data_IF_986676462681
#
_entry.id   IF_986676462681
#
_cell.length_a   1.000
_cell.length_b   1.000
_cell.length_c   1.000
_cell.angle_alpha   90.00
_cell.angle_beta   90.00
_cell.angle_gamma   90.00
#
_symmetry.space_group_name_H-M   'P 1'
#
loop_
_entity.id
_entity.type
_entity.pdbx_description
1 polymer ?
#
# COMPACT_ATOMS: atom_id res chain seq x y z
N UNK A 1 -28.20 -10.99 1.79
CA UNK A 1 -26.88 -10.44 1.69
C UNK A 1 -26.60 -8.95 1.76
N UNK A 2 -27.01 -8.34 2.68
CA UNK A 2 -26.80 -6.91 2.56
C UNK A 2 -25.53 -6.46 2.93
N UNK A 3 -24.79 -6.19 1.96
CA UNK A 3 -23.25 -5.49 1.39
C UNK A 3 -22.85 -4.04 2.20
N UNK A 4 -23.73 -3.76 3.09
CA UNK A 4 -23.63 -1.89 3.85
C UNK A 4 -23.62 -2.10 5.43
N UNK A 5 -22.49 -1.65 5.81
CA UNK A 5 -22.54 -1.52 6.79
C UNK A 5 -23.30 -0.07 6.88
N UNK A 6 -24.37 -0.79 8.06
CA UNK A 6 -25.31 0.70 7.82
C UNK A 6 -24.76 2.24 8.05
N UNK A 7 -23.65 2.10 8.70
CA UNK A 7 -23.07 3.32 8.64
C UNK A 7 -21.81 3.97 8.00
N UNK A 8 -21.72 3.59 7.37
CA UNK A 8 -20.22 4.14 6.10
C UNK A 8 -20.78 4.61 4.80
N UNK A 9 -20.65 6.27 4.56
CA UNK A 9 -21.51 6.73 3.44
C UNK A 9 -20.87 6.09 2.17
N UNK A 10 -21.54 5.39 0.93
CA UNK A 10 -21.28 4.75 -0.23
C UNK A 10 -20.24 5.49 -0.57
N UNK A 11 -20.05 7.11 -0.77
CA UNK A 11 -18.93 7.58 -1.36
C UNK A 11 -17.52 7.64 -0.78
N UNK A 12 -17.64 7.52 0.55
CA UNK A 12 -16.48 7.17 1.56
C UNK A 12 -15.64 6.36 0.91
N UNK A 13 -16.41 5.35 0.25
CA UNK A 13 -15.73 3.56 0.37
C UNK A 13 -15.57 3.54 -1.26
N UNK A 14 -16.13 4.49 -1.99
CA UNK A 14 -15.93 4.34 -3.43
C UNK A 14 -14.33 4.89 -3.79
N UNK A 15 -14.44 6.48 -2.87
CA UNK A 15 -13.09 6.91 -2.87
C UNK A 15 -12.26 6.41 -2.29
N UNK A 16 -12.24 5.72 -1.35
CA UNK A 16 -11.10 5.30 -0.82
C UNK A 16 -10.53 4.00 -1.78
N UNK A 17 -11.64 2.97 -2.14
CA UNK A 17 -11.27 1.79 -3.43
C UNK A 17 -10.30 2.48 -4.40
N UNK A 18 -10.49 4.13 -5.05
CA UNK A 18 -10.49 4.71 -5.96
C UNK A 18 -9.08 5.01 -5.70
N UNK A 19 -8.79 5.31 -4.03
CA UNK A 19 -7.01 5.75 -3.95
C UNK A 19 -6.31 4.89 -3.48
N UNK A 20 -6.44 3.41 -3.39
CA UNK A 20 -6.06 2.56 -3.51
C UNK A 20 -4.61 2.22 -4.85
N UNK A 21 -5.36 2.29 -5.41
CA UNK A 21 -4.04 2.17 -6.87
C UNK A 21 -3.24 3.33 -6.82
N UNK A 22 -3.34 4.08 -6.41
CA UNK A 22 -2.91 5.68 -6.60
C UNK A 22 -1.28 5.80 -6.35
N UNK A 23 -0.98 5.07 -4.74
CA UNK A 23 0.32 4.89 -4.07
C UNK A 23 0.93 3.48 -5.32
N UNK A 24 0.55 2.40 -5.23
CA UNK A 24 1.46 1.63 -6.30
C UNK A 24 1.31 2.04 -7.92
N UNK A 25 0.52 3.36 -8.36
CA UNK A 25 1.05 3.45 -9.64
C UNK A 25 2.41 4.25 -9.25
N UNK A 26 2.09 5.82 -8.13
CA UNK A 26 2.93 6.22 -8.18
C UNK A 26 4.90 5.45 -7.52
N UNK A 27 4.83 4.44 -6.80
CA UNK A 27 5.65 3.60 -6.35
C UNK A 27 6.45 3.18 -7.79
N UNK A 28 5.40 2.82 -8.76
CA UNK A 28 5.68 2.07 -9.99
C UNK A 28 6.59 2.52 -10.45
N UNK A 29 6.66 4.39 -11.03
CA UNK A 29 6.47 5.27 -11.83
C UNK A 29 7.80 5.43 -10.89
N UNK A 30 8.10 6.14 -9.72
CA UNK A 30 9.41 6.37 -9.14
C UNK A 30 10.41 5.25 -9.15
N UNK A 31 10.07 3.85 -9.14
CA UNK A 31 10.87 2.99 -9.52
C UNK A 31 11.29 3.21 -11.00
N UNK A 32 10.56 3.14 -11.94
CA UNK A 32 10.78 2.91 -13.81
C UNK A 32 11.43 4.07 -13.88
N UNK A 33 11.74 5.55 -13.24
CA UNK A 33 12.28 6.69 -13.92
C UNK A 33 13.76 6.29 -12.91
N UNK A 34 14.23 5.72 -11.68
CA UNK A 34 15.46 5.10 -11.06
C UNK A 34 16.10 4.13 -11.98
N UNK A 35 14.99 3.33 -12.57
CA UNK A 35 15.99 2.32 -13.54
C UNK A 35 16.28 3.06 -14.68
N UNK A 36 14.92 3.49 -15.20
CA UNK A 36 15.67 4.57 -16.58
C UNK A 36 16.89 5.38 -16.51
N UNK A 37 17.14 6.01 -15.27
CA UNK A 37 17.99 6.73 -14.83
C UNK A 37 19.71 5.61 -14.51
N UNK A 38 19.45 4.53 -14.50
CA UNK A 38 20.23 3.71 -14.00
C UNK A 38 20.87 2.79 -15.11
N UNK A 39 19.80 2.25 -16.35
CA UNK A 39 19.96 1.07 -16.75
C UNK A 39 19.50 1.67 -18.10
N UNK A 40 18.90 2.67 -18.48
CA UNK A 40 17.93 3.14 -19.84
C UNK A 40 16.57 3.10 -19.96
N UNK A 41 16.37 3.55 -20.68
CA UNK A 41 14.10 3.37 -21.18
C UNK A 41 14.24 2.32 -20.92
N UNK A 42 14.45 0.77 -21.57
CA UNK A 42 13.10 -0.70 -21.56
C UNK A 42 13.58 -1.29 -20.69
N UNK A 43 14.56 -1.16 -19.43
CA UNK A 43 14.81 -1.38 -18.45
C UNK A 43 13.94 -0.81 -17.42
N UNK A 44 13.19 0.47 -17.20
CA UNK A 44 12.60 1.57 -16.76
C UNK A 44 11.09 0.75 -17.35
N UNK A 45 10.91 0.71 -18.31
CA UNK A 45 9.08 0.15 -18.47
C UNK A 45 8.79 -1.25 -17.76
N UNK A 46 10.29 -2.24 -17.88
CA UNK A 46 10.30 -3.37 -17.73
C UNK A 46 9.78 -3.84 -15.83
N UNK A 47 10.33 -2.81 -15.12
CA UNK A 47 10.72 -2.66 -13.66
C UNK A 47 9.07 -1.91 -13.45
N UNK A 48 8.94 -0.95 -14.42
CA UNK A 48 7.21 0.05 -13.73
C UNK A 48 5.93 -1.36 -13.94
N UNK A 49 6.09 -1.98 -14.91
CA UNK A 49 5.64 -3.41 -15.08
C UNK A 49 5.40 -4.39 -14.04
N UNK A 50 6.78 -5.02 -13.66
CA UNK A 50 6.59 -5.63 -12.74
C UNK A 50 6.46 -5.34 -11.17
N UNK A 51 6.46 -3.93 -11.39
CA UNK A 51 6.09 -3.50 -9.48
C UNK A 51 4.25 -3.47 -9.88
N UNK A 52 3.82 -2.96 -10.46
CA UNK A 52 2.71 -3.25 -10.75
C UNK A 52 1.72 -4.13 -10.94
N UNK A 53 2.58 -5.50 -11.68
CA UNK A 53 1.76 -7.00 -11.41
C UNK A 53 2.18 -7.49 -9.82
N UNK A 54 2.97 -7.42 -9.55
CA UNK A 54 3.42 -7.74 -8.20
C UNK A 54 3.01 -7.44 -7.36
N UNK A 55 2.03 -5.84 -7.48
CA UNK A 55 1.19 -5.50 -6.36
C UNK A 55 -0.02 -6.09 -6.31
N UNK A 56 -0.63 -6.32 -8.07
CA UNK A 56 -1.65 -6.71 -8.39
C UNK A 56 -1.76 -8.30 -8.45
N UNK A 57 -0.75 -8.72 -8.00
CA UNK A 57 -1.08 -10.62 -7.66
C UNK A 57 -0.48 -10.50 -6.18
N UNK A 58 -0.30 -9.27 -5.04
CA UNK A 58 -0.03 -9.11 -3.75
C UNK A 58 -1.83 -8.77 -3.45
N UNK A 59 -2.43 -8.03 -4.32
CA UNK A 59 -4.29 -7.39 -3.78
C UNK A 59 -5.05 -8.36 -4.43
N UNK A 60 -4.79 -9.52 -5.11
CA UNK A 60 -5.31 -10.90 -5.93
C UNK A 60 -5.41 -11.95 -4.55
N UNK A 61 -3.80 -11.89 -4.12
CA UNK A 61 -4.06 -12.64 -2.65
C UNK A 61 -4.92 -12.43 -1.44
N UNK A 62 -4.87 -11.13 -1.11
CA UNK A 62 -4.96 -10.34 -0.26
C UNK A 62 -6.91 -10.26 -0.08
N UNK A 63 -7.24 -10.27 -1.67
CA UNK A 63 -9.19 -10.37 -1.74
C UNK A 63 -9.26 -11.84 -1.92
N UNK A 64 -8.51 -12.71 -2.12
CA UNK A 64 -8.94 -14.24 -1.78
C UNK A 64 -8.66 -14.44 -0.66
N UNK A 65 -7.66 -13.98 0.61
CA UNK A 65 -7.65 -14.12 1.89
C UNK A 65 -8.72 -13.50 2.61
N UNK A 66 -9.42 -12.70 1.38
CA UNK A 66 -10.70 -11.81 2.29
C UNK A 66 -11.76 -12.93 2.39
N UNK A 67 -11.92 -13.43 0.94
CA UNK A 67 -13.16 -14.28 0.98
C UNK A 67 -13.24 -15.67 1.35
N UNK A 68 -11.91 -16.06 2.00
CA UNK A 68 -12.06 -17.05 3.01
C UNK A 68 -12.15 -16.75 4.39
N UNK A 69 -12.01 -15.33 4.66
CA UNK A 69 -12.50 -15.09 6.05
C UNK A 69 -11.53 -14.70 7.26
N UNK A 70 -10.33 -14.95 6.51
CA UNK A 70 -9.06 -14.72 7.39
C UNK A 70 -8.63 -12.98 8.61
N UNK A 71 -9.73 -12.49 7.49
CA UNK A 71 -9.77 -10.87 8.49
C UNK A 71 -11.09 -10.56 9.10
N UNK A 72 -12.00 -11.59 9.22
CA UNK A 72 -13.01 -11.59 10.29
C UNK A 72 -12.63 -11.26 11.83
N UNK A 73 -11.73 -12.05 12.28
CA UNK A 73 -11.96 -11.95 13.94
C UNK A 73 -11.30 -10.60 14.49
N UNK A 74 -11.54 -10.07 15.35
CA UNK A 74 -10.82 -8.99 15.76
C UNK A 74 -9.73 -9.41 16.87
N UNK A 75 -8.79 -9.04 16.82
CA UNK A 75 -7.33 -9.00 17.25
C UNK A 75 -6.10 -8.36 17.31
N UNK A 76 -5.56 -8.10 18.50
CA UNK A 76 -4.05 -7.69 17.98
C UNK A 76 -2.91 -8.18 18.65
N UNK A 77 -2.06 -8.10 16.96
CA UNK A 77 -2.42 -7.28 15.37
C UNK A 77 -3.53 -7.79 15.07
N UNK A 78 -3.82 -6.71 14.42
CA UNK A 78 -5.21 -7.24 13.31
C UNK A 78 -4.64 -8.34 12.20
N UNK A 79 -5.59 -9.22 12.15
CA UNK A 79 -4.95 -10.55 11.10
C UNK A 79 -5.25 -9.54 9.93
N UNK A 80 -5.73 -8.67 9.51
CA UNK A 80 -5.27 -8.18 8.15
C UNK A 80 -4.11 -7.83 7.99
N UNK A 81 -3.01 -7.10 9.06
CA UNK A 81 -1.78 -6.85 9.37
C UNK A 81 -0.78 -8.10 9.33
N UNK A 82 -1.13 -9.28 10.13
CA UNK A 82 -0.63 -10.04 9.89
C UNK A 82 -0.05 -11.08 8.57
N UNK A 83 -1.50 -11.17 7.96
CA UNK A 83 -2.08 -11.47 6.71
C UNK A 83 -1.40 -10.80 5.51
N UNK A 84 -1.12 -9.70 5.49
CA UNK A 84 -1.22 -8.82 4.44
C UNK A 84 0.35 -8.08 4.38
N UNK A 85 0.71 -7.34 5.88
CA UNK A 85 1.82 -6.63 6.01
C UNK A 85 3.15 -7.15 6.47
N UNK A 86 2.61 -8.46 6.85
CA UNK A 86 4.00 -8.90 7.46
C UNK A 86 4.57 -10.34 6.00
N UNK A 87 3.99 -10.82 5.31
CA UNK A 87 4.02 -11.25 4.23
C UNK A 87 4.93 -10.64 3.44
N UNK A 88 4.21 -9.07 2.93
CA UNK A 88 4.85 -8.43 2.17
C UNK A 88 6.22 -7.92 2.77
N UNK A 89 6.26 -7.98 3.89
CA UNK A 89 7.55 -7.07 4.30
C UNK A 89 8.61 -7.98 4.31
N UNK A 90 8.59 -9.60 4.92
CA UNK A 90 8.88 -10.90 4.16
C UNK A 90 9.19 -11.06 3.26
N UNK A 91 8.79 -10.61 1.95
CA UNK A 91 9.29 -10.67 0.23
C UNK A 91 9.97 -9.14 0.15
N UNK A 92 9.65 -8.36 0.77
CA UNK A 92 10.96 -6.82 0.46
C UNK A 92 11.79 -6.97 1.05
N UNK A 93 12.17 -7.21 2.54
CA UNK A 93 13.46 -7.37 3.17
C UNK A 93 14.20 -8.23 2.90
N UNK A 94 14.20 -9.53 2.66
CA UNK A 94 15.29 -9.98 2.49
C UNK A 94 15.43 -10.40 0.86
N UNK A 95 14.31 -10.35 0.12
CA UNK A 95 14.30 -10.33 -1.30
C UNK A 95 14.98 -9.09 -1.93
N UNK A 96 13.99 -8.01 -2.09
CA UNK A 96 14.32 -7.00 -2.53
C UNK A 96 15.09 -6.31 -2.05
N UNK A 97 15.04 -5.78 -1.09
CA UNK A 97 16.36 -4.48 -0.38
C UNK A 97 17.55 -4.91 -0.18
N UNK A 98 18.03 -6.05 -0.24
CA UNK A 98 19.88 -6.66 -0.67
C UNK A 98 20.04 -6.77 -1.60
N UNK A 99 19.28 -6.75 -2.72
CA UNK A 99 19.34 -6.78 -4.41
C UNK A 99 19.96 -5.78 -5.03
N UNK A 100 21.01 -6.11 -5.60
CA UNK A 100 22.12 -5.14 -5.62
C UNK A 100 21.09 -4.19 -6.76
N UNK A 101 20.51 -4.62 -8.10
CA UNK A 101 19.79 -3.53 -9.04
C UNK A 101 19.13 -2.75 -8.33
N UNK A 102 18.28 -3.31 -7.35
CA UNK A 102 17.52 -2.36 -6.55
C UNK A 102 18.23 -1.46 -5.99
N UNK A 103 19.85 -1.33 -5.05
CA UNK A 103 20.15 -0.66 -4.28
C UNK A 103 20.71 0.62 -5.34
N UNK A 104 20.97 0.58 -6.86
CA UNK A 104 21.65 1.47 -7.83
C UNK A 104 20.74 2.05 -8.30
N UNK A 105 19.04 1.40 -8.64
CA UNK A 105 17.89 2.42 -8.84
C UNK A 105 17.57 3.52 -7.72
N UNK A 106 17.93 2.48 -6.28
CA UNK A 106 17.52 3.84 -5.23
C UNK A 106 18.54 4.76 -5.40
N UNK A 107 19.52 4.42 -5.31
CA UNK A 107 20.83 6.06 -5.80
C UNK A 107 20.49 6.53 -6.62
N UNK A 108 20.16 6.62 -8.04
CA UNK A 108 19.95 7.19 -8.90
C UNK A 108 19.32 8.18 -8.84
N UNK A 109 17.90 8.33 -7.94
CA UNK A 109 16.55 9.03 -7.51
C UNK A 109 17.38 10.17 -6.28
N UNK A 110 16.94 11.05 -6.74
CA UNK A 110 16.94 12.50 -5.49
C UNK A 110 16.27 12.42 -4.41
N UNK A 111 16.49 12.34 -3.22
CA UNK A 111 15.86 12.41 -1.97
C UNK A 111 14.15 12.78 -2.20
N UNK A 112 14.46 14.32 -2.95
CA UNK A 112 13.07 14.99 -2.97
C UNK A 112 11.80 14.02 -3.52
N UNK A 113 12.42 13.22 -4.65
CA UNK A 113 11.33 12.09 -5.15
C UNK A 113 10.73 11.43 -3.72
N UNK A 114 11.45 10.83 -3.13
CA UNK A 114 11.23 9.77 -1.96
C UNK A 114 10.43 10.25 -1.15
N UNK A 115 10.73 11.68 -0.71
CA UNK A 115 9.69 12.30 -0.03
C UNK A 115 8.66 12.88 -0.94
N UNK A 116 8.24 13.11 -2.46
CA UNK A 116 7.38 13.11 -2.63
C UNK A 116 6.32 12.19 -2.57
N UNK A 117 6.97 10.68 -2.53
CA UNK A 117 6.21 9.40 -2.35
C UNK A 117 5.78 9.53 -1.16
N UNK A 118 6.27 9.99 0.36
CA UNK A 118 5.78 9.99 1.42
C UNK A 118 4.45 11.13 1.88
N UNK A 119 4.10 12.20 0.75
CA UNK A 119 3.23 12.73 1.07
C UNK A 119 1.79 11.95 0.54
N UNK A 120 1.96 10.85 0.11
CA UNK A 120 0.97 9.84 -0.55
C UNK A 120 0.96 9.49 0.91
N UNK A 121 1.07 9.34 1.96
CA UNK A 121 0.90 8.54 3.46
C UNK A 121 -0.55 9.39 3.89
N UNK A 122 -0.58 10.58 3.16
CA UNK A 122 -1.96 11.42 3.42
C UNK A 122 -3.42 10.39 3.67
N UNK A 123 -3.58 8.99 2.81
CA UNK A 123 -4.20 8.39 2.53
C UNK A 123 -4.64 7.84 3.97
N UNK A 124 -3.54 7.71 4.61
CA UNK A 124 -4.07 7.34 6.35
C UNK A 124 -5.40 7.92 6.81
N UNK A 125 -5.19 9.31 6.67
CA UNK A 125 -6.35 10.11 6.98
C UNK A 125 -7.86 9.31 6.70
N UNK A 126 -8.02 8.39 5.78
CA UNK A 126 -9.18 7.79 5.54
C UNK A 126 -9.81 6.68 6.98
N UNK A 127 -8.48 6.30 7.44
CA UNK A 127 -8.38 5.78 8.66
C UNK A 127 -9.24 6.23 10.24
N UNK A 128 -9.01 8.04 9.82
CA UNK A 128 -9.75 8.74 10.69
C UNK A 128 -11.13 8.87 10.56
N UNK A 129 -11.45 8.85 9.03
CA UNK A 129 -13.55 8.62 8.92
C UNK A 129 -13.29 7.74 9.36
N UNK A 130 -13.08 6.09 9.24
CA UNK A 130 -13.30 5.20 9.47
C UNK A 130 -13.50 5.23 10.91
N UNK A 131 -12.68 5.77 11.62
CA UNK A 131 -12.73 5.98 13.49
C UNK A 131 -14.37 6.62 14.16
N UNK A 132 -14.56 7.65 12.71
CA UNK A 132 -15.53 9.04 13.13
C UNK A 132 -17.04 8.33 12.76
N UNK A 133 -17.00 6.80 11.96
CA UNK A 133 -18.07 6.08 11.35
C UNK A 133 -17.94 5.20 12.47
N UNK A 134 -17.52 4.53 13.28
CA UNK A 134 -17.67 4.04 14.64
C UNK A 134 -16.80 2.63 13.63
N UNK A 135 -16.26 2.29 12.22
CA UNK A 135 -15.89 1.02 11.62
C UNK A 135 -14.37 0.68 12.46
N UNK A 136 -13.98 1.30 12.77
CA UNK A 136 -12.55 1.25 13.52
C UNK A 136 -12.13 1.23 14.77
N UNK A 137 -11.80 0.36 15.32
CA UNK A 137 -11.26 0.56 17.15
C UNK A 137 -10.77 2.22 16.86
N UNK A 138 -10.89 2.39 18.09
CA UNK A 138 -10.24 3.96 18.61
C UNK A 138 -8.61 4.01 18.41
N UNK A 139 -8.01 2.85 19.10
CA UNK A 139 -6.66 2.42 18.67
C UNK A 139 -5.98 2.60 17.54
N UNK A 140 -6.74 1.62 16.37
CA UNK A 140 -6.42 1.65 15.51
C UNK A 140 -6.54 2.61 14.38
N UNK A 141 -7.66 3.31 14.22
CA UNK A 141 -8.02 4.16 13.83
C UNK A 141 -7.57 5.53 13.98
N UNK A 142 -6.88 5.95 15.54
CA UNK A 142 -6.08 7.14 15.53
C UNK A 142 -5.01 7.05 14.99
N UNK A 143 -4.52 5.69 15.54
CA UNK A 143 -2.74 5.57 15.36
C UNK A 143 -2.63 5.55 13.65
N UNK A 144 -3.08 4.69 12.92
CA UNK A 144 -3.23 4.60 11.72
C UNK A 144 -3.99 5.83 10.98
N UNK A 145 -4.33 6.71 11.60
CA UNK A 145 -5.07 7.85 11.09
C UNK A 145 -4.22 8.98 11.25
N UNK A 146 -3.21 9.18 12.25
CA UNK A 146 -2.27 10.09 12.22
C UNK A 146 -1.02 9.77 12.78
N UNK A 147 -0.83 8.56 12.08
CA UNK A 147 0.70 8.16 11.89
C UNK A 147 1.26 8.33 10.69
N UNK A 148 0.92 9.78 9.86
CA UNK A 148 1.11 9.81 8.99
C UNK A 148 1.17 11.68 8.86
N UNK A 149 0.79 12.18 9.94
CA UNK A 149 0.15 13.24 9.96
C UNK A 149 1.81 13.55 11.29
N UNK A 150 2.43 13.20 11.76
CA UNK A 150 3.56 13.05 12.88
C UNK A 150 4.70 12.70 11.92
#
# INVERSE_FOLDING_TARGET
>A
MTWFIPTLPLWVSILFLLVIPLPIYLIARLMSQGATAAYGSPTGQRVQSLVLVGYALFLAYATWGWSQGWYAEPGLPPRILLYTTLPLLAVLLPGVFPWRYYRQVAQSLPVAEWVRLHRFRFIGSFFLLLFLFGELPPLIGIVAGTGDIL
#
